data_IF_955249464812
#
_entry.id   IF_955249464812
#
_cell.length_a   1.000
_cell.length_b   1.000
_cell.length_c   1.000
_cell.angle_alpha   90.00
_cell.angle_beta   90.00
_cell.angle_gamma   90.00
#
_symmetry.space_group_name_H-M   'P 1'
#
loop_
_entity.id
_entity.type
_entity.pdbx_description
1 polymer ?
#
# COMPACT_ATOMS: atom_id res chain seq x y z
N UNK A 1 28.76 -15.50 -62.59
CA UNK A 1 28.47 -14.36 -62.51
C UNK A 1 27.74 -13.76 -63.55
N UNK A 2 26.76 -13.04 -63.43
CA UNK A 2 25.99 -12.58 -64.93
C UNK A 2 24.59 -12.75 -64.27
N UNK A 3 24.05 -11.57 -63.76
CA UNK A 3 22.94 -11.28 -63.11
C UNK A 3 21.35 -11.07 -64.02
N UNK A 4 20.13 -11.72 -63.70
CA UNK A 4 19.19 -11.83 -64.46
C UNK A 4 18.14 -10.81 -63.29
N UNK A 5 18.27 -9.46 -63.42
CA UNK A 5 16.68 -8.75 -63.02
C UNK A 5 15.83 -8.97 -63.28
N UNK A 6 14.80 -8.96 -61.70
CA UNK A 6 13.06 -9.16 -61.84
C UNK A 6 12.61 -7.97 -61.49
N UNK A 7 12.51 -7.09 -62.58
CA UNK A 7 12.12 -5.87 -62.24
C UNK A 7 10.54 -6.20 -61.57
N UNK A 8 10.27 -5.28 -60.16
CA UNK A 8 9.01 -5.09 -59.59
C UNK A 8 8.35 -4.10 -59.94
N UNK A 9 6.99 -4.00 -60.65
CA UNK A 9 5.93 -2.87 -61.19
C UNK A 9 5.73 -2.37 -59.80
N UNK A 10 5.88 -1.03 -59.26
CA UNK A 10 5.38 -0.04 -57.85
C UNK A 10 4.08 0.41 -58.61
N UNK A 11 2.84 -0.14 -58.35
CA UNK A 11 1.39 0.31 -58.76
C UNK A 11 1.25 1.38 -57.56
N UNK A 12 1.27 2.71 -57.54
CA UNK A 12 1.02 3.72 -57.05
C UNK A 12 -0.68 3.87 -57.21
N UNK A 13 -1.40 3.77 -55.89
CA UNK A 13 -2.88 4.03 -55.73
C UNK A 13 -2.70 5.78 -55.83
N UNK A 14 -3.26 5.92 -57.30
CA UNK A 14 -3.59 7.23 -57.47
C UNK A 14 -5.24 7.98 -56.66
N UNK A 15 -5.96 7.38 -55.96
CA UNK A 15 -7.02 7.65 -54.83
C UNK A 15 -7.45 9.04 -54.15
N UNK A 16 -7.62 9.49 -54.77
CA UNK A 16 -7.68 10.80 -53.45
C UNK A 16 -8.86 10.65 -52.27
N UNK A 17 -7.53 10.38 -51.44
CA UNK A 17 -7.83 10.76 -50.17
C UNK A 17 -7.70 11.65 -49.45
N UNK A 18 -9.21 12.68 -49.53
CA UNK A 18 -9.19 13.45 -48.81
C UNK A 18 -9.71 13.42 -47.31
N UNK A 19 -8.66 13.44 -46.53
CA UNK A 19 -8.58 12.75 -45.13
C UNK A 19 -8.66 14.35 -44.44
N UNK A 20 -10.28 13.70 -44.19
CA UNK A 20 -10.56 15.02 -43.10
C UNK A 20 -9.58 14.46 -41.80
N UNK A 21 -8.56 15.44 -41.09
CA UNK A 21 -8.08 15.15 -39.78
C UNK A 21 -9.22 15.24 -38.91
N UNK A 22 -10.07 14.31 -38.04
CA UNK A 22 -10.94 14.42 -37.44
C UNK A 22 -10.08 15.04 -35.95
N UNK A 23 -9.91 16.60 -35.60
CA UNK A 23 -9.02 16.87 -34.28
C UNK A 23 -9.68 15.90 -33.36
N UNK A 24 -9.50 14.45 -32.99
CA UNK A 24 -10.07 14.29 -31.75
C UNK A 24 -9.34 14.94 -30.42
N UNK A 25 -9.87 15.88 -30.83
CA UNK A 25 -9.86 16.60 -29.01
C UNK A 25 -9.49 15.50 -27.92
N UNK A 26 -8.52 15.08 -27.64
CA UNK A 26 -8.18 14.36 -25.89
C UNK A 26 -9.22 14.95 -25.24
N UNK A 27 -10.22 13.57 -24.87
CA UNK A 27 -11.24 14.47 -23.81
C UNK A 27 -10.54 14.91 -22.66
N UNK A 28 -11.15 16.59 -22.89
CA UNK A 28 -10.87 16.88 -21.15
C UNK A 28 -10.56 16.01 -20.09
N UNK A 29 -9.24 16.21 -19.94
CA UNK A 29 -9.33 15.52 -18.22
C UNK A 29 -10.37 16.16 -17.44
N UNK A 30 -10.84 15.17 -16.96
CA UNK A 30 -11.82 14.90 -16.03
C UNK A 30 -11.36 15.44 -14.48
N UNK A 31 -10.99 16.01 -14.20
CA UNK A 31 -10.66 16.07 -13.30
C UNK A 31 -11.00 15.34 -11.77
N UNK A 32 -12.27 15.47 -12.08
CA UNK A 32 -13.01 15.47 -10.67
C UNK A 32 -12.95 13.49 -10.39
N UNK A 33 -12.70 13.14 -11.63
CA UNK A 33 -11.89 11.54 -11.34
C UNK A 33 -10.77 11.27 -10.57
N UNK A 34 -9.35 12.57 -10.11
CA UNK A 34 -8.24 12.31 -9.48
C UNK A 34 -8.39 11.92 -8.54
N UNK A 35 -7.50 11.65 -7.58
CA UNK A 35 -7.42 11.23 -6.41
C UNK A 35 -6.01 11.40 -5.67
N UNK A 36 -5.82 12.29 -4.96
CA UNK A 36 -4.46 12.40 -4.01
C UNK A 36 -4.60 11.37 -2.83
N UNK A 37 -3.61 10.72 -2.40
CA UNK A 37 -3.62 9.49 -1.43
C UNK A 37 -2.12 9.83 -0.94
N UNK A 38 -2.29 9.85 -0.03
CA UNK A 38 -0.93 10.05 1.29
C UNK A 38 -1.19 8.66 2.45
N UNK A 39 -0.32 7.83 1.92
CA UNK A 39 -0.44 6.48 2.97
C UNK A 39 1.03 6.95 3.81
N UNK A 40 0.57 7.71 4.92
CA UNK A 40 1.72 7.85 5.88
C UNK A 40 1.21 6.19 6.95
N UNK A 41 2.60 5.60 6.53
CA UNK A 41 3.19 4.25 6.90
C UNK A 41 4.16 3.96 8.06
N UNK A 42 4.87 3.80 8.44
CA UNK A 42 5.37 2.99 9.68
C UNK A 42 7.01 3.51 9.49
N UNK A 43 7.61 3.42 8.19
CA UNK A 43 8.54 3.63 7.58
C UNK A 43 9.09 4.50 6.26
N UNK A 44 7.66 5.49 6.35
CA UNK A 44 7.64 6.00 4.92
C UNK A 44 6.71 6.77 4.54
N UNK A 45 6.80 7.55 4.02
CA UNK A 45 5.03 8.44 3.46
C UNK A 45 4.97 8.34 2.45
N UNK A 46 3.76 7.69 1.78
CA UNK A 46 3.87 7.25 0.23
C UNK A 46 2.72 8.48 -0.37
N UNK A 47 2.94 9.31 -1.70
CA UNK A 47 2.40 10.30 -2.32
C UNK A 47 2.23 9.30 -3.34
N UNK A 48 1.01 9.53 -3.88
CA UNK A 48 0.62 9.19 -5.14
C UNK A 48 -0.81 9.55 -5.83
N UNK A 49 -0.85 10.38 -6.85
CA UNK A 49 -1.81 10.74 -7.55
C UNK A 49 -2.78 9.68 -8.41
N UNK A 50 -3.54 9.01 -8.56
CA UNK A 50 -4.81 7.98 -9.14
C UNK A 50 -5.68 9.11 -10.22
N UNK A 51 -6.11 8.71 -11.55
CA UNK A 51 -6.66 8.66 -12.13
C UNK A 51 -7.92 7.54 -12.03
N UNK A 52 -9.07 7.42 -11.50
CA UNK A 52 -10.08 7.02 -11.84
C UNK A 52 -11.13 6.91 -12.98
N UNK A 53 -11.04 7.64 -13.92
CA UNK A 53 -11.09 8.07 -14.77
C UNK A 53 -11.83 6.33 -15.46
N UNK A 54 -13.30 5.89 -15.49
CA UNK A 54 -13.83 5.00 -16.34
C UNK A 54 -13.51 4.96 -17.69
N UNK A 55 -13.13 3.53 -18.20
CA UNK A 55 -13.29 2.64 -17.75
C UNK A 55 -11.82 1.98 -16.55
N UNK A 56 -11.06 3.02 -16.67
CA UNK A 56 -9.85 2.26 -15.95
C UNK A 56 -9.83 2.65 -14.79
N UNK A 57 -11.05 2.77 -13.49
CA UNK A 57 -11.28 2.97 -12.24
C UNK A 57 -10.54 1.28 -11.86
N UNK A 58 -10.98 0.27 -12.84
CA UNK A 58 -10.18 -1.10 -11.98
C UNK A 58 -9.10 -0.95 -11.61
N UNK A 59 -7.98 -0.64 -12.88
CA UNK A 59 -6.23 -0.74 -12.57
C UNK A 59 -6.10 0.23 -11.80
N UNK A 60 -6.33 1.19 -11.22
CA UNK A 60 -5.74 2.04 -10.60
C UNK A 60 -4.19 3.15 -11.10
N UNK A 61 -4.83 3.43 -12.42
CA UNK A 61 -3.49 4.35 -12.98
C UNK A 61 -3.21 5.40 -12.57
N UNK A 62 -1.73 4.86 -12.10
CA UNK A 62 -1.32 5.39 -10.96
C UNK A 62 -0.54 7.07 -11.47
N UNK A 63 -1.08 8.14 -12.04
CA UNK A 63 0.20 9.17 -12.50
C UNK A 63 1.31 10.29 -12.15
N UNK A 64 0.88 9.89 -10.98
CA UNK A 64 2.23 10.52 -9.98
C UNK A 64 2.35 9.95 -8.33
N UNK A 65 3.94 9.71 -8.11
CA UNK A 65 3.97 8.54 -7.03
C UNK A 65 5.71 9.27 -6.69
N UNK A 66 5.32 9.11 -4.92
CA UNK A 66 7.03 9.19 -4.76
C UNK A 66 6.80 8.72 -3.07
N UNK A 67 7.95 8.62 -2.69
CA UNK A 67 8.35 8.33 -1.51
C UNK A 67 9.32 8.88 -0.56
N UNK A 68 9.05 9.60 0.78
CA UNK A 68 9.82 10.20 1.87
C UNK A 68 10.25 9.33 2.78
N UNK A 69 11.31 9.15 3.50
CA UNK A 69 12.21 8.27 4.56
C UNK A 69 11.79 8.69 5.60
N UNK A 70 10.44 9.02 6.02
CA UNK A 70 10.21 9.35 7.02
C UNK A 70 9.73 8.34 8.14
N UNK A 71 10.86 7.85 8.77
CA UNK A 71 10.46 6.89 10.08
C UNK A 71 9.52 7.65 11.47
N UNK A 72 8.04 6.96 11.38
CA UNK A 72 7.59 7.56 12.37
C UNK A 72 7.46 6.17 13.65
N UNK A 73 7.99 5.17 12.98
CA UNK A 73 8.32 4.05 14.51
C UNK A 73 9.39 4.46 14.72
N UNK A 74 10.65 4.61 14.26
CA UNK A 74 12.19 4.73 14.97
C UNK A 74 12.08 6.25 15.53
N UNK A 75 10.99 7.47 15.30
CA UNK A 75 10.95 8.44 15.95
C UNK A 75 10.61 8.86 16.87
N UNK A 76 9.86 7.57 17.20
CA UNK A 76 8.94 6.67 18.91
C UNK A 76 9.86 6.85 19.80
N UNK A 77 11.47 6.11 19.30
CA UNK A 77 12.02 5.51 20.66
C UNK A 77 13.18 6.37 20.74
N UNK A 78 13.59 6.45 22.06
CA UNK A 78 14.93 7.67 22.14
C UNK A 78 16.15 6.64 21.98
N UNK A 79 17.22 7.05 20.97
CA UNK A 79 18.06 6.04 20.77
C UNK A 79 19.04 5.54 21.86
N UNK A 80 19.15 6.38 23.35
CA UNK A 80 20.07 5.81 24.60
C UNK A 80 19.70 4.72 25.35
N UNK A 81 18.05 5.09 25.24
CA UNK A 81 17.61 4.43 26.41
C UNK A 81 16.85 3.41 26.08
N UNK A 82 16.15 3.56 24.22
CA UNK A 82 15.29 2.62 24.09
C UNK A 82 13.88 2.99 24.04
N UNK A 83 13.45 3.71 25.53
CA UNK A 83 12.58 4.02 25.66
C UNK A 83 10.95 4.63 24.57
N UNK A 84 9.54 4.73 24.83
CA UNK A 84 9.18 5.37 23.64
C UNK A 84 9.00 6.56 24.12
N UNK A 85 9.08 7.24 23.14
CA UNK A 85 8.48 8.66 23.30
C UNK A 85 8.17 9.35 22.56
N UNK A 86 7.11 10.71 22.87
CA UNK A 86 6.08 11.16 21.38
C UNK A 86 6.52 11.27 20.53
N UNK A 87 6.05 11.56 19.18
CA UNK A 87 6.78 12.07 18.23
C UNK A 87 7.26 13.36 17.64
N UNK A 88 8.69 13.37 17.99
CA UNK A 88 9.58 14.84 18.05
C UNK A 88 8.89 15.74 17.11
N UNK A 89 8.94 17.23 17.89
CA UNK A 89 8.26 18.71 16.80
C UNK A 89 9.06 18.68 15.26
N UNK A 90 10.32 18.34 15.56
CA UNK A 90 11.21 18.25 13.92
C UNK A 90 10.65 17.31 13.13
N UNK A 91 10.55 16.62 14.00
CA UNK A 91 9.53 14.72 12.70
C UNK A 91 8.21 15.06 12.27
N UNK A 92 7.06 16.01 13.08
CA UNK A 92 5.99 16.67 12.86
C UNK A 92 6.19 17.96 11.70
N UNK A 93 7.13 18.67 12.17
CA UNK A 93 7.28 19.45 10.62
C UNK A 93 7.51 19.16 9.64
N UNK A 94 8.66 18.01 9.75
CA UNK A 94 9.10 17.30 8.48
C UNK A 94 7.81 16.56 7.11
N UNK A 95 7.15 16.05 8.16
CA UNK A 95 5.67 15.89 7.63
C UNK A 95 4.81 16.69 7.09
N UNK A 96 5.12 17.50 7.81
CA UNK A 96 3.93 18.58 7.43
C UNK A 96 4.60 19.68 6.07
N UNK A 97 5.79 19.73 6.12
CA UNK A 97 6.10 19.76 4.92
C UNK A 97 6.35 18.79 3.65
N UNK A 98 6.05 18.01 3.93
CA UNK A 98 5.79 16.73 2.85
C UNK A 98 4.67 17.05 2.07
N UNK A 99 3.28 16.83 3.09
CA UNK A 99 2.19 16.92 3.21
C UNK A 99 1.86 18.77 2.54
N UNK A 100 2.46 19.55 2.60
CA UNK A 100 2.51 20.51 1.77
C UNK A 100 3.09 20.51 0.77
N UNK A 101 3.87 20.04 0.66
CA UNK A 101 4.69 20.47 -0.89
C UNK A 101 3.61 18.72 -1.57
N UNK A 102 2.64 17.97 -1.11
CA UNK A 102 1.99 17.31 -1.74
C UNK A 102 0.73 18.16 -2.53
N UNK A 103 0.38 18.99 -1.21
CA UNK A 103 -0.96 19.64 -2.42
C UNK A 103 -0.40 20.95 -3.43
N UNK A 104 1.35 21.15 -3.20
CA UNK A 104 1.49 21.71 -4.30
C UNK A 104 1.55 20.99 -5.36
N UNK A 105 1.70 19.57 -5.77
CA UNK A 105 1.76 18.94 -6.55
C UNK A 105 0.05 18.20 -7.28
N UNK A 106 -0.84 18.16 -5.75
CA UNK A 106 -2.01 18.48 -6.30
C UNK A 106 -2.79 19.21 -7.05
N UNK A 107 -2.34 20.04 -6.77
CA UNK A 107 -2.62 21.81 -7.41
C UNK A 107 -1.85 21.79 -8.59
N UNK A 108 -0.91 21.22 -9.11
CA UNK A 108 -0.22 21.53 -10.69
C UNK A 108 -0.64 20.62 -11.88
N UNK A 109 -1.51 19.64 -10.94
CA UNK A 109 -2.62 18.33 -11.49
C UNK A 109 -3.57 18.57 -11.83
N UNK A 110 -4.16 19.68 -10.74
CA UNK A 110 -5.52 20.25 -10.66
C UNK A 110 -6.44 18.89 -10.35
N UNK A 111 -5.99 18.35 -9.25
CA UNK A 111 -6.17 17.61 -8.15
C UNK A 111 -7.24 18.07 -7.18
N UNK A 112 -8.59 18.03 -7.44
CA UNK A 112 -9.67 19.16 -6.38
C UNK A 112 -8.79 18.55 -4.93
N UNK A 113 -8.70 19.90 -3.92
CA UNK A 113 -8.70 19.41 -2.23
C UNK A 113 -9.08 18.32 -1.44
N UNK A 114 -11.01 18.50 -1.78
CA UNK A 114 -11.58 17.61 -1.52
C UNK A 114 -11.37 16.12 -1.66
N UNK A 115 -10.27 15.92 -2.92
CA UNK A 115 -10.35 14.17 -3.11
C UNK A 115 -8.66 14.01 -2.80
N UNK A 116 -7.78 14.82 -1.81
CA UNK A 116 -6.76 14.82 -1.37
C UNK A 116 -7.39 14.15 -0.03
N UNK A 117 -6.66 12.84 0.14
CA UNK A 117 -7.40 11.53 1.23
C UNK A 117 -5.79 11.34 2.00
N UNK A 118 -5.65 11.64 3.80
CA UNK A 118 -4.11 11.38 3.81
C UNK A 118 -5.03 10.13 5.05
N UNK A 119 -4.51 9.26 4.56
CA UNK A 119 -4.41 7.70 5.59
C UNK A 119 -3.46 7.55 6.65
N UNK A 120 -3.37 7.55 7.75
CA UNK A 120 -2.43 6.99 8.63
C UNK A 120 -2.29 6.02 9.47
N UNK A 121 -1.55 4.95 9.89
CA UNK A 121 -1.79 3.43 10.10
C UNK A 121 -1.05 3.42 11.58
N UNK A 122 -0.56 2.44 11.53
CA UNK A 122 -0.11 1.48 12.84
C UNK A 122 0.47 2.92 13.79
N UNK A 123 2.36 3.06 12.87
CA UNK A 123 2.73 4.11 14.25
C UNK A 123 2.28 5.43 14.65
N UNK A 124 1.51 5.93 13.98
CA UNK A 124 0.81 7.22 14.09
C UNK A 124 -0.65 6.96 15.44
N UNK A 125 -0.91 5.69 14.92
CA UNK A 125 -2.67 5.41 16.07
C UNK A 125 -1.42 4.71 17.23
N UNK A 126 -0.10 4.23 17.29
CA UNK A 126 0.82 3.90 18.22
C UNK A 126 1.09 5.12 19.11
N UNK A 127 1.50 6.23 18.54
CA UNK A 127 1.87 7.34 18.92
C UNK A 127 1.12 8.09 20.70
N UNK A 128 2.14 8.39 21.35
CA UNK A 128 1.93 8.60 22.55
C UNK A 128 1.30 10.06 22.44
N UNK A 129 1.35 11.05 21.70
CA UNK A 129 0.54 12.02 21.16
C UNK A 129 -0.19 11.80 20.06
N UNK A 130 -0.36 10.93 19.48
CA UNK A 130 -1.55 10.57 18.68
C UNK A 130 -2.17 11.81 18.06
N UNK A 131 -3.06 12.11 19.25
CA UNK A 131 -3.98 13.24 18.75
C UNK A 131 -3.63 14.64 18.70
N UNK A 132 -2.18 14.94 19.35
CA UNK A 132 -1.35 16.49 18.90
C UNK A 132 -1.18 16.69 17.55
N UNK A 133 -0.32 15.34 17.21
CA UNK A 133 0.33 14.92 15.67
C UNK A 133 -0.75 15.51 14.86
N UNK A 134 -1.98 14.54 14.96
CA UNK A 134 -2.55 14.55 14.09
C UNK A 134 -3.81 15.80 13.90
N UNK A 135 -3.44 17.03 14.95
CA UNK A 135 -4.11 18.19 15.14
C UNK A 135 -3.19 19.14 14.90
N UNK A 136 -2.17 19.13 14.45
CA UNK A 136 -1.20 19.94 14.13
C UNK A 136 -0.85 19.79 13.00
N UNK A 137 -1.04 18.64 12.30
CA UNK A 137 -1.33 18.41 11.03
C UNK A 137 -2.45 19.40 9.67
N UNK A 138 -3.55 18.67 10.55
CA UNK A 138 -4.78 19.49 10.24
C UNK A 138 -4.29 21.25 10.63
N UNK A 139 -3.79 21.84 11.77
CA UNK A 139 -3.95 23.31 11.84
C UNK A 139 -2.72 23.89 10.70
N UNK A 140 -1.74 23.33 10.41
CA UNK A 140 -0.57 23.64 9.26
C UNK A 140 -0.90 23.53 8.11
N UNK A 141 -1.51 22.63 7.31
CA UNK A 141 -2.51 21.85 6.35
C UNK A 141 -3.60 22.33 5.53
N UNK A 142 -4.56 21.86 7.02
CA UNK A 142 -5.67 22.36 6.39
C UNK A 142 -6.54 20.61 6.35
N UNK A 143 -5.11 19.48 6.05
CA UNK A 143 -5.71 17.76 5.54
C UNK A 143 -6.23 17.73 6.67
N UNK A 144 -7.67 16.42 6.47
CA UNK A 144 -7.66 15.71 7.43
C UNK A 144 -6.92 14.39 7.43
N UNK A 145 -6.71 13.79 8.79
CA UNK A 145 -5.98 12.24 8.77
C UNK A 145 -6.78 11.54 9.38
N UNK A 146 -7.27 10.51 8.28
CA UNK A 146 -8.26 9.34 8.84
C UNK A 146 -6.80 8.15 9.49
N UNK A 147 -7.68 8.01 10.69
CA UNK A 147 -6.24 6.46 11.27
C UNK A 147 -7.36 5.81 10.83
N UNK A 148 -6.37 4.87 9.92
CA UNK A 148 -6.88 3.43 9.58
C UNK A 148 -7.07 2.67 10.99
N UNK A 149 -8.68 1.79 11.03
CA UNK A 149 -8.86 0.51 11.86
C UNK A 149 -7.63 -0.22 11.75
N UNK A 150 -7.21 -1.50 12.51
CA UNK A 150 -6.25 -2.65 12.31
C UNK A 150 -6.58 -3.29 11.66
N UNK A 151 -7.72 -3.94 11.95
CA UNK A 151 -8.64 -4.64 10.86
C UNK A 151 -8.70 -4.30 9.42
N UNK A 152 -8.87 -3.02 9.04
CA UNK A 152 -9.24 -2.04 7.96
C UNK A 152 -8.15 -2.51 7.33
N UNK A 153 -6.78 -2.18 7.40
CA UNK A 153 -5.50 -2.25 6.94
C UNK A 153 -5.62 -3.72 5.80
N UNK A 154 -6.08 -4.44 6.88
CA UNK A 154 -5.95 -6.21 5.69
C UNK A 154 -7.06 -5.97 4.80
N UNK A 155 -7.82 -5.47 5.18
CA UNK A 155 -9.24 -5.47 4.14
C UNK A 155 -9.24 -4.18 3.12
N UNK A 156 -8.34 -3.20 3.59
CA UNK A 156 -8.02 -2.08 2.09
C UNK A 156 -7.13 -2.68 1.54
N UNK A 157 -6.16 -3.40 1.99
CA UNK A 157 -4.71 -3.83 1.06
C UNK A 157 -5.55 -5.06 0.49
N UNK A 158 -6.38 -6.18 1.00
CA UNK A 158 -7.14 -7.04 0.01
C UNK A 158 -7.64 -6.25 -1.00
N UNK A 159 -8.47 -5.02 -1.18
CA UNK A 159 -9.12 -4.93 -2.24
C UNK A 159 -7.95 -4.19 -3.12
N UNK A 160 -6.90 -3.97 -2.31
CA UNK A 160 -6.14 -3.11 -3.42
C UNK A 160 -5.59 -4.03 -4.36
N UNK A 161 -4.98 -5.34 -3.62
CA UNK A 161 -4.55 -6.77 -4.34
C UNK A 161 -5.66 -7.21 -5.69
N UNK A 162 -7.42 -7.25 -5.08
CA UNK A 162 -8.29 -7.51 -5.61
C UNK A 162 -8.36 -6.94 -7.17
N UNK A 163 -8.33 -5.36 -7.04
CA UNK A 163 -8.04 -4.45 -7.97
C UNK A 163 -7.49 -4.50 -9.50
N UNK A 164 -5.96 -5.77 -9.08
CA UNK A 164 -5.43 -5.83 -9.69
C UNK A 164 -5.43 -7.43 -10.75
N UNK A 165 -6.46 -8.41 -10.15
CA UNK A 165 -6.77 -9.26 -10.33
C UNK A 165 -8.04 -9.63 -11.33
N UNK A 166 -8.64 -10.34 -12.07
CA UNK A 166 -9.49 -10.57 -12.61
C UNK A 166 -10.04 -11.31 -11.85
N UNK A 167 -9.93 -12.44 -11.65
CA UNK A 167 -10.19 -13.85 -10.24
C UNK A 167 -8.90 -14.15 -9.36
N UNK A 168 -8.95 -13.72 -8.19
CA UNK A 168 -8.13 -14.22 -7.19
C UNK A 168 -8.76 -15.25 -6.04
N UNK A 169 -8.00 -16.26 -5.94
CA UNK A 169 -8.69 -16.51 -4.39
C UNK A 169 -7.52 -17.55 -3.77
N UNK A 170 -7.20 -16.60 -2.80
CA UNK A 170 -6.16 -17.19 -1.50
C UNK A 170 -6.04 -16.43 -0.43
N UNK A 171 -4.82 -16.42 0.38
CA UNK A 171 -4.66 -15.92 1.44
C UNK A 171 -3.65 -14.93 0.87
N UNK A 172 -3.82 -13.37 1.31
CA UNK A 172 -3.27 -12.31 1.09
C UNK A 172 -2.65 -12.04 2.45
N UNK A 173 -0.98 -11.53 2.48
CA UNK A 173 -0.45 -11.62 3.44
C UNK A 173 0.10 -9.91 3.25
N UNK A 174 0.06 -8.85 3.75
CA UNK A 174 0.90 -7.39 3.75
C UNK A 174 1.64 -7.49 4.97
N UNK A 175 3.12 -7.28 4.32
CA UNK A 175 4.30 -6.89 5.67
C UNK A 175 3.99 -5.95 5.96
N UNK A 176 4.72 -5.19 7.08
CA UNK A 176 4.61 -3.89 7.26
C UNK A 176 5.93 -3.78 8.37
N UNK A 177 5.84 -2.71 8.46
CA UNK A 177 7.58 -2.63 9.49
C UNK A 177 7.03 -2.86 10.89
N UNK A 178 5.79 -2.77 11.34
CA UNK A 178 5.68 -2.96 12.73
C UNK A 178 4.48 -3.93 13.06
N UNK A 179 3.41 -4.22 11.79
CA UNK A 179 2.91 -5.99 11.61
C UNK A 179 2.99 -6.74 10.69
N UNK A 180 2.16 -7.79 10.62
CA UNK A 180 1.79 -8.86 9.63
C UNK A 180 0.47 -8.82 9.55
N UNK A 181 -0.47 -8.21 8.12
CA UNK A 181 -1.87 -8.69 8.03
C UNK A 181 -1.87 -9.75 7.19
N UNK A 182 -3.13 -10.60 7.87
CA UNK A 182 -3.35 -11.91 6.72
C UNK A 182 -4.65 -11.86 6.80
N UNK A 183 -5.09 -12.16 5.31
CA UNK A 183 -6.50 -12.06 4.90
C UNK A 183 -7.09 -12.72 3.79
N UNK A 184 -8.18 -13.86 4.14
CA UNK A 184 -8.32 -14.72 2.92
C UNK A 184 -9.58 -14.00 1.88
N UNK A 185 -9.02 -14.06 0.96
CA UNK A 185 -10.29 -12.78 -0.31
C UNK A 185 -10.53 -14.29 -1.41
N UNK A 186 -11.46 -13.81 -2.01
CA UNK A 186 -11.57 -14.44 -2.94
C UNK A 186 -12.69 -12.67 -3.93
N UNK A 187 -11.44 -12.74 -5.30
CA UNK A 187 -12.29 -11.64 -6.31
C UNK A 187 -12.90 -13.21 -7.28
N UNK A 188 -14.02 -12.97 -7.77
CA UNK A 188 -14.36 -13.38 -8.91
C UNK A 188 -15.48 -12.79 -10.11
N UNK A 189 -15.09 -12.59 -11.49
CA UNK A 189 -15.90 -11.76 -11.83
C UNK A 189 -16.33 -10.10 -11.09
N UNK A 190 -15.34 -9.30 -10.84
CA UNK A 190 -15.60 -8.13 -10.11
C UNK A 190 -15.96 -8.31 -8.31
N UNK A 191 -16.64 -9.23 -8.30
CA UNK A 191 -17.09 -9.62 -7.39
C UNK A 191 -15.80 -10.07 -6.00
N UNK A 192 -15.61 -8.81 -4.95
CA UNK A 192 -14.89 -9.13 -4.04
C UNK A 192 -15.90 -9.29 -2.44
N UNK A 193 -15.15 -10.70 -2.08
CA UNK A 193 -15.62 -11.31 -0.64
C UNK A 193 -14.34 -11.40 0.00
N UNK A 194 -14.28 -10.91 1.13
CA UNK A 194 -13.40 -11.16 1.93
C UNK A 194 -14.00 -12.08 3.67
N UNK A 195 -13.02 -13.19 4.22
CA UNK A 195 -13.48 -13.53 5.18
C UNK A 195 -14.37 -12.88 6.32
N UNK A 196 -15.59 -13.52 6.10
CA UNK A 196 -16.51 -13.00 7.40
C UNK A 196 -15.73 -12.76 9.21
N UNK A 197 -14.97 -13.08 8.82
CA UNK A 197 -13.74 -13.48 10.33
C UNK A 197 -12.85 -11.75 9.92
N UNK A 198 -12.81 -11.17 8.95
CA UNK A 198 -11.82 -9.98 8.26
C UNK A 198 -10.37 -10.32 8.61
N UNK A 199 -9.68 -9.68 8.49
CA UNK A 199 -8.03 -9.34 8.82
C UNK A 199 -7.70 -10.00 9.92
N UNK A 200 -6.64 -10.89 10.00
CA UNK A 200 -5.59 -11.00 11.27
C UNK A 200 -4.72 -10.23 11.32
N UNK A 201 -4.00 -9.44 12.16
CA UNK A 201 -3.11 -8.76 12.38
C UNK A 201 -2.19 -9.67 13.42
N UNK A 202 -0.68 -9.79 13.16
CA UNK A 202 0.25 -10.07 14.04
C UNK A 202 1.03 -9.09 14.34
N UNK A 203 1.74 -8.96 15.23
CA UNK A 203 3.32 -8.07 15.61
C UNK A 203 4.39 -8.62 15.06
N UNK A 204 4.45 -8.94 13.92
CA UNK A 204 5.45 -9.77 13.23
C UNK A 204 5.81 -8.90 11.89
N UNK A 205 6.06 -7.24 12.27
CA UNK A 205 6.35 -6.57 11.16
C UNK A 205 8.09 -6.93 10.79
N UNK A 206 8.83 -6.25 9.71
CA UNK A 206 10.21 -6.76 9.67
C UNK A 206 10.83 -5.84 10.75
N UNK A 207 10.70 -4.82 10.78
CA UNK A 207 11.41 -3.88 11.98
C UNK A 207 11.30 -4.44 13.53
N UNK A 208 10.04 -5.04 13.60
CA UNK A 208 9.31 -5.66 14.92
C UNK A 208 10.18 -6.85 15.43
N UNK A 209 10.40 -7.57 14.15
CA UNK A 209 11.15 -8.64 14.24
C UNK A 209 12.44 -8.35 13.98
N UNK A 210 13.06 -7.84 13.92
CA UNK A 210 14.69 -7.66 13.30
C UNK A 210 15.29 -7.18 15.30
N UNK A 211 14.26 -6.16 15.54
CA UNK A 211 14.58 -5.82 17.26
C UNK A 211 14.27 -7.31 17.96
N UNK A 212 13.42 -7.79 17.69
CA UNK A 212 13.16 -9.08 18.69
C UNK A 212 14.26 -9.81 18.85
N UNK A 213 14.90 -10.07 17.08
CA UNK A 213 15.40 -11.16 16.95
C UNK A 213 17.12 -11.04 17.86
N UNK A 214 17.12 -9.30 18.00
CA UNK A 214 18.30 -8.87 18.37
C UNK A 214 18.57 -8.96 20.10
N UNK A 215 17.42 -8.46 20.44
CA UNK A 215 16.73 -8.69 21.84
C UNK A 215 16.89 -10.19 22.26
N UNK A 216 16.29 -11.11 21.55
CA UNK A 216 16.54 -12.67 22.08
C UNK A 216 18.04 -13.06 21.66
N UNK A 217 19.12 -12.25 21.39
CA UNK A 217 20.61 -12.85 21.34
C UNK A 217 20.99 -11.91 22.90
N UNK A 218 20.35 -10.47 23.12
CA UNK A 218 21.43 -10.47 24.01
C UNK A 218 21.75 -10.54 25.70
N UNK A 219 22.55 -11.55 26.40
CA UNK A 219 23.55 -11.14 27.70
C UNK A 219 23.21 -12.70 27.44
N UNK A 220 22.96 -13.57 26.18
CA UNK A 220 22.60 -15.05 25.86
C UNK A 220 23.74 -16.23 25.36
N UNK A 221 24.22 -16.96 25.60
CA UNK A 221 25.00 -17.80 24.73
C UNK A 221 23.89 -18.28 23.69
N UNK A 222 25.05 -18.44 22.23
CA UNK A 222 24.98 -18.98 20.99
C UNK A 222 23.52 -20.03 21.41
N UNK A 223 23.52 -20.91 22.02
CA UNK A 223 22.90 -22.00 22.31
C UNK A 223 21.60 -21.60 22.73
N UNK A 224 21.45 -20.53 23.82
CA UNK A 224 20.33 -20.25 24.44
C UNK A 224 19.34 -19.24 23.23
N UNK A 225 20.22 -18.50 22.69
CA UNK A 225 19.59 -17.57 21.48
C UNK A 225 19.43 -18.17 20.23
N UNK A 226 20.11 -19.41 20.14
CA UNK A 226 19.09 -20.39 18.91
C UNK A 226 17.65 -21.07 19.63
N UNK A 227 17.92 -21.75 20.27
CA UNK A 227 16.27 -22.25 21.37
C UNK A 227 14.98 -21.35 21.41
N UNK A 228 15.85 -19.92 21.69
CA UNK A 228 14.92 -18.76 21.97
C UNK A 228 14.06 -18.54 20.17
N UNK A 229 15.02 -18.40 19.30
CA UNK A 229 14.59 -18.33 17.82
C UNK A 229 13.42 -19.33 17.59
N UNK A 230 14.17 -20.73 17.89
CA UNK A 230 13.12 -21.86 17.35
C UNK A 230 11.75 -21.79 18.39
N UNK A 231 11.58 -21.17 19.38
CA UNK A 231 10.69 -21.26 20.53
C UNK A 231 9.75 -20.09 19.61
N UNK A 232 10.52 -18.97 19.46
CA UNK A 232 9.67 -17.98 18.26
C UNK A 232 9.06 -18.27 17.11
N UNK A 233 9.59 -18.71 16.76
CA UNK A 233 9.24 -19.43 15.01
C UNK A 233 8.11 -20.34 15.59
N UNK A 234 7.99 -21.60 16.26
CA UNK A 234 7.28 -22.36 16.42
C UNK A 234 5.86 -21.62 16.84
N UNK A 235 5.91 -20.64 18.16
CA UNK A 235 5.30 -19.59 17.91
C UNK A 235 4.18 -19.15 16.89
N UNK A 236 5.16 -18.29 15.84
CA UNK A 236 4.57 -17.52 14.91
C UNK A 236 3.97 -18.64 14.04
N UNK A 237 4.37 -19.72 13.97
CA UNK A 237 3.60 -20.79 12.97
C UNK A 237 2.76 -20.86 13.31
N UNK A 238 2.84 -21.60 15.16
CA UNK A 238 1.22 -21.97 15.02
C UNK A 238 -0.02 -20.68 15.22
N UNK A 239 0.35 -19.63 15.67
CA UNK A 239 -0.64 -18.70 15.25
C UNK A 239 -0.76 -17.95 13.80
N UNK A 240 -0.22 -18.55 13.00
CA UNK A 240 -0.38 -18.25 11.47
C UNK A 240 -0.96 -19.15 11.09
N UNK A 241 -1.13 -21.03 11.34
CA UNK A 241 -1.69 -21.78 11.29
C UNK A 241 -3.40 -21.93 11.80
N UNK A 242 -3.63 -21.36 12.68
CA UNK A 242 -4.96 -21.44 14.01
C UNK A 242 -5.18 -19.94 13.06
N UNK A 243 -4.97 -18.73 12.71
CA UNK A 243 -5.24 -17.86 11.88
C UNK A 243 -5.40 -18.36 10.37
N UNK A 244 -4.95 -19.21 9.69
CA UNK A 244 -5.59 -19.59 8.32
C UNK A 244 -7.05 -20.27 8.92
N UNK A 245 -7.16 -21.19 9.63
CA UNK A 245 -8.26 -22.23 10.04
C UNK A 245 -9.39 -21.74 10.51
N UNK A 246 -9.12 -20.53 11.34
CA UNK A 246 -10.07 -19.21 11.65
C UNK A 246 -10.77 -18.23 10.47
N UNK A 247 -9.93 -18.34 9.32
CA UNK A 247 -10.13 -17.53 8.27
C UNK A 247 -11.28 -18.55 7.37
N UNK A 248 -10.84 -19.82 7.38
CA UNK A 248 -11.37 -20.48 6.47
C UNK A 248 -12.63 -20.97 6.83
N UNK A 249 -13.40 -20.72 7.92
CA UNK A 249 -14.41 -20.95 8.67
C UNK A 249 -15.29 -22.74 8.37
N UNK A 250 -16.15 -23.21 8.37
CA UNK A 250 -17.07 -24.04 7.66
C UNK A 250 -16.88 -24.66 6.39
N UNK A 251 -16.64 -25.42 5.96
CA UNK A 251 -16.62 -25.91 4.48
C UNK A 251 -16.28 -25.23 3.39
N UNK A 252 -16.89 -24.10 3.16
CA UNK A 252 -17.03 -22.88 1.84
C UNK A 252 -15.70 -22.57 1.37
N UNK A 253 -15.00 -22.48 2.39
CA UNK A 253 -13.58 -21.82 1.58
C UNK A 253 -12.24 -22.90 1.90
N UNK A 254 -12.97 -24.06 2.34
CA UNK A 254 -11.93 -24.92 3.02
C UNK A 254 -11.70 -25.83 1.14
N UNK A 255 -12.52 -26.19 0.41
CA UNK A 255 -12.96 -26.72 -1.08
C UNK A 255 -12.48 -26.52 -2.02
N UNK A 256 -11.22 -24.84 -1.92
CA UNK A 256 -11.05 -24.49 -2.90
C UNK A 256 -9.19 -23.32 -2.34
N UNK A 257 -8.82 -24.35 -1.89
CA UNK A 257 -7.49 -23.72 -1.27
C UNK A 257 -5.98 -24.23 -2.35
N UNK A 258 -5.39 -23.10 -2.91
CA UNK A 258 -3.87 -23.57 -3.22
C UNK A 258 -3.00 -22.69 -3.43
N UNK A 259 -3.45 -21.29 -3.29
CA UNK A 259 -2.51 -19.89 -3.31
C UNK A 259 -2.46 -19.64 -2.68
N UNK A 260 -1.25 -18.82 -2.38
CA UNK A 260 -0.99 -17.73 -0.90
C UNK A 260 0.09 -16.74 -1.89
N UNK A 261 -0.72 -15.45 -1.91
CA UNK A 261 -0.36 -14.36 -2.39
C UNK A 261 0.56 -13.58 -1.85
N UNK A 262 1.71 -12.97 -2.12
CA UNK A 262 2.96 -12.40 -1.47
C UNK A 262 2.72 -10.47 -1.97
#
# INVERSE_FOLDING_TARGET
>A
MGSSELEFEIIEDTSPTSATIVKHELPTKDVSFLRGIVDMGSNGIRFSVTDLTPPFSRILPTIHVYRVDISLYDAQFDPETGKKVPIPSHIIGEVIAALNRFKIVCADLDVPESQIHVVATEATRAALNSSEFIRKIHEDTGLSVDLLPKEDEGRVGSLGVASGFSDIKGLMMDLGGGSTQITWIISQDGNVRISDRGSISFPYGAAALTKTLEDLKKGKSKGEAEKARERLHHEMKNNFQEAYENMLGNRSYRSISKHVLI
#
